data_IF_176548061123
#
_entry.id   IF_176548061123
#
_cell.length_a   1.000
_cell.length_b   1.000
_cell.length_c   1.000
_cell.angle_alpha   90.00
_cell.angle_beta   90.00
_cell.angle_gamma   90.00
#
_symmetry.space_group_name_H-M   'P 1'
#
loop_
_entity.id
_entity.type
_entity.pdbx_description
1 polymer ?
#
# COMPACT_ATOMS: atom_id res chain seq x y z
N UNK A 1 -8.96 -6.11 -26.28
CA UNK A 1 -7.82 -5.42 -25.00
C UNK A 1 -8.99 -5.62 -23.78
N UNK A 2 -8.86 -5.87 -22.78
CA UNK A 2 -9.38 -5.69 -21.60
C UNK A 2 -8.26 -4.81 -20.41
N UNK A 3 -9.02 -3.72 -20.65
CA UNK A 3 -8.09 -2.44 -19.99
C UNK A 3 -8.43 -2.33 -18.56
N UNK A 4 -7.50 -2.16 -17.60
CA UNK A 4 -7.48 -2.11 -16.35
C UNK A 4 -7.85 -3.61 -15.82
N UNK A 5 -6.88 -4.50 -16.41
CA UNK A 5 -6.96 -6.32 -15.47
C UNK A 5 -6.08 -5.78 -13.81
N UNK A 6 -5.84 -4.88 -13.29
CA UNK A 6 -5.36 -4.03 -12.22
C UNK A 6 -6.46 -3.95 -11.03
N UNK A 7 -7.76 -3.79 -11.43
CA UNK A 7 -8.60 -3.31 -11.78
C UNK A 7 -10.12 -4.64 -11.24
N UNK A 8 -9.87 -5.56 -11.86
CA UNK A 8 -10.32 -6.52 -11.65
C UNK A 8 -10.94 -6.98 -9.98
N UNK A 9 -12.24 -7.13 -9.56
CA UNK A 9 -12.57 -7.66 -8.30
C UNK A 9 -12.29 -8.84 -8.36
N UNK A 10 -11.47 -9.34 -7.10
CA UNK A 10 -11.10 -10.71 -6.60
C UNK A 10 -12.54 -11.69 -6.01
N UNK A 11 -12.76 -12.49 -7.04
CA UNK A 11 -13.65 -13.30 -7.25
C UNK A 11 -13.18 -15.04 -6.58
N UNK A 12 -13.84 -15.69 -5.94
CA UNK A 12 -13.24 -17.39 -5.90
C UNK A 12 -14.58 -17.84 -6.10
N UNK A 13 -13.72 -18.76 -6.67
CA UNK A 13 -14.71 -20.16 -7.20
C UNK A 13 -13.87 -21.06 -6.79
N UNK A 14 -14.48 -21.90 -5.44
CA UNK A 14 -14.02 -22.95 -4.33
C UNK A 14 -12.27 -22.58 -4.16
N UNK A 15 -11.59 -23.34 -4.62
CA UNK A 15 -10.26 -23.03 -4.64
C UNK A 15 -9.45 -22.14 -5.51
N UNK A 16 -9.84 -21.33 -6.51
CA UNK A 16 -9.51 -20.94 -7.81
C UNK A 16 -9.97 -19.74 -7.41
N UNK A 17 -9.07 -18.34 -8.10
CA UNK A 17 -9.83 -16.80 -8.33
C UNK A 17 -9.74 -16.36 -9.97
N UNK A 18 -10.32 -16.14 -10.14
CA UNK A 18 -10.19 -15.51 -11.16
C UNK A 18 -9.09 -14.48 -11.75
N UNK A 19 -8.30 -14.38 -11.01
CA UNK A 19 -6.74 -13.77 -11.27
C UNK A 19 -6.16 -14.72 -11.68
N UNK A 20 -6.01 -16.21 -11.23
CA UNK A 20 -5.77 -17.28 -11.77
C UNK A 20 -6.05 -17.87 -12.68
N UNK A 21 -7.36 -17.69 -12.95
CA UNK A 21 -8.21 -17.95 -14.54
C UNK A 21 -7.39 -17.02 -15.62
N UNK A 22 -7.37 -15.73 -15.34
CA UNK A 22 -6.79 -14.49 -16.14
C UNK A 22 -5.68 -14.59 -16.47
N UNK A 23 -4.96 -14.68 -15.62
CA UNK A 23 -3.04 -14.99 -15.43
C UNK A 23 -2.51 -16.15 -16.14
N UNK A 24 -3.00 -17.62 -15.99
CA UNK A 24 -2.48 -18.33 -15.56
C UNK A 24 -3.26 -19.43 -16.84
N UNK A 25 -4.55 -19.38 -16.38
CA UNK A 25 -5.39 -20.22 -17.53
C UNK A 25 -6.09 -19.62 -19.03
N UNK A 26 -5.66 -18.60 -19.56
CA UNK A 26 -5.53 -18.12 -19.95
C UNK A 26 -4.50 -17.20 -20.40
N UNK A 27 -3.46 -17.52 -20.04
CA UNK A 27 -1.80 -16.90 -20.42
C UNK A 27 -1.29 -16.86 -21.93
N UNK A 28 -2.07 -17.92 -22.52
CA UNK A 28 -2.38 -17.68 -23.67
C UNK A 28 -2.80 -16.67 -24.62
N UNK A 29 -3.73 -16.20 -24.89
CA UNK A 29 -4.70 -15.18 -24.81
C UNK A 29 -3.80 -13.84 -24.33
N UNK A 30 -2.88 -13.86 -23.81
CA UNK A 30 -2.39 -12.94 -22.58
C UNK A 30 -1.43 -12.39 -23.13
N UNK A 31 -0.40 -13.65 -23.94
CA UNK A 31 0.93 -14.00 -24.41
C UNK A 31 0.96 -14.00 -26.14
N UNK A 32 -0.39 -13.93 -26.37
CA UNK A 32 -0.56 -13.86 -28.42
C UNK A 32 -0.82 -12.66 -28.94
N UNK A 33 -0.30 -11.23 -28.08
CA UNK A 33 -0.32 -10.11 -28.94
C UNK A 33 1.16 -10.42 -29.22
N UNK A 34 1.58 -9.14 -30.35
CA UNK A 34 2.57 -9.63 -31.36
C UNK A 34 3.08 -7.84 -30.67
N UNK A 35 3.40 -7.99 -29.72
CA UNK A 35 4.56 -6.79 -28.81
C UNK A 35 4.73 -7.01 -27.76
N UNK A 36 5.53 -5.85 -26.77
CA UNK A 36 6.16 -5.98 -26.03
C UNK A 36 4.86 -5.64 -25.00
N UNK A 37 5.09 -6.25 -23.58
CA UNK A 37 3.61 -5.97 -22.95
C UNK A 37 4.22 -6.20 -21.37
N UNK A 38 3.49 -5.21 -20.54
CA UNK A 38 4.00 -5.04 -19.51
C UNK A 38 2.65 -5.05 -18.69
N UNK A 39 2.30 -6.27 -17.87
CA UNK A 39 1.23 -7.03 -16.83
C UNK A 39 1.51 -6.34 -15.56
N UNK A 40 0.32 -5.65 -15.22
CA UNK A 40 -0.11 -5.28 -13.73
C UNK A 40 -1.22 -6.42 -13.45
N UNK A 41 -0.38 -6.58 -11.69
CA UNK A 41 -1.37 -7.80 -11.58
C UNK A 41 -0.92 -8.07 -9.75
N UNK A 42 -2.22 -8.27 -8.85
CA UNK A 42 -2.53 -8.11 -7.93
C UNK A 42 -1.64 -9.37 -6.87
N UNK A 43 -0.47 -8.72 -6.47
CA UNK A 43 0.71 -9.07 -5.33
C UNK A 43 -0.04 -10.38 -4.55
N UNK A 44 -0.98 -10.47 -4.61
CA UNK A 44 -1.45 -11.73 -3.76
C UNK A 44 -1.47 -12.97 -4.30
N UNK A 45 -1.38 -12.99 -6.08
CA UNK A 45 -1.14 -14.13 -6.67
C UNK A 45 -0.13 -14.37 -6.79
N UNK A 46 1.49 -13.88 -6.59
CA UNK A 46 2.19 -14.13 -5.65
C UNK A 46 2.46 -15.13 -4.44
N UNK A 47 1.74 -14.49 -3.89
CA UNK A 47 1.36 -15.72 -2.26
C UNK A 47 0.37 -17.00 -2.92
N UNK A 48 -0.10 -17.09 -4.12
CA UNK A 48 -0.98 -18.50 -4.21
C UNK A 48 -0.26 -19.34 -4.11
N UNK A 49 -1.12 -20.27 -4.35
CA UNK A 49 -0.79 -22.31 -4.47
C UNK A 49 0.27 -22.00 -5.60
N UNK A 50 -0.23 -21.12 -6.54
CA UNK A 50 0.51 -21.03 -8.27
C UNK A 50 1.80 -20.14 -8.60
N UNK A 51 1.90 -19.74 -7.73
CA UNK A 51 3.08 -18.38 -7.69
C UNK A 51 4.30 -19.18 -8.35
N UNK A 52 4.37 -20.75 -8.58
CA UNK A 52 5.36 -20.84 -9.30
C UNK A 52 4.91 -20.59 -10.76
N UNK A 53 3.73 -21.14 -10.94
CA UNK A 53 3.52 -21.51 -12.34
C UNK A 53 3.04 -19.88 -12.77
N UNK A 54 3.01 -18.86 -12.45
CA UNK A 54 3.49 -17.38 -12.40
C UNK A 54 4.82 -17.51 -13.52
N UNK A 55 5.33 -17.95 -12.64
CA UNK A 55 7.07 -17.72 -12.86
C UNK A 55 7.36 -18.44 -14.56
N UNK A 56 7.06 -19.74 -14.66
CA UNK A 56 6.97 -20.67 -15.88
C UNK A 56 6.45 -20.00 -16.95
N UNK A 57 5.25 -19.55 -16.83
CA UNK A 57 4.57 -18.13 -17.72
C UNK A 57 4.89 -17.43 -18.24
N UNK A 58 5.11 -16.45 -17.38
CA UNK A 58 5.84 -14.99 -17.63
C UNK A 58 7.34 -14.28 -17.46
N UNK A 59 8.25 -15.59 -16.61
CA UNK A 59 9.44 -15.02 -16.04
C UNK A 59 9.40 -14.67 -14.66
N UNK A 60 10.16 -14.08 -14.44
CA UNK A 60 10.50 -13.38 -13.38
C UNK A 60 9.68 -11.93 -12.93
N UNK A 61 8.75 -12.20 -11.97
CA UNK A 61 8.38 -10.74 -11.38
C UNK A 61 9.06 -10.34 -10.94
N UNK A 62 8.82 -8.74 -11.84
CA UNK A 62 9.11 -7.41 -11.13
C UNK A 62 8.02 -6.99 -9.48
N UNK A 63 8.47 -6.71 -8.44
CA UNK A 63 7.46 -6.83 -6.97
C UNK A 63 7.88 -5.29 -7.35
N UNK A 64 7.18 -4.27 -6.89
CA UNK A 64 6.65 -3.25 -6.76
C UNK A 64 6.68 -2.52 -4.82
N UNK A 65 7.64 -3.01 -4.32
CA UNK A 65 6.97 -2.55 -2.94
C UNK A 65 6.67 -1.23 -2.45
N UNK A 66 6.40 -1.16 -1.31
CA UNK A 66 5.99 0.53 -0.46
C UNK A 66 6.93 0.90 -0.59
N UNK A 67 7.23 2.44 -0.71
CA UNK A 67 8.53 3.32 -0.23
C UNK A 67 8.23 3.24 1.52
N UNK A 68 9.76 2.96 1.46
CA UNK A 68 9.73 2.25 3.04
C UNK A 68 9.98 4.11 3.83
N UNK A 69 8.75 4.33 4.67
CA UNK A 69 8.81 5.51 5.19
C UNK A 69 9.01 5.42 6.88
N UNK A 70 9.08 4.37 7.44
CA UNK A 70 9.57 3.53 8.42
C UNK A 70 10.39 2.38 8.38
N UNK A 71 11.60 2.18 9.42
CA UNK A 71 12.46 0.79 9.75
C UNK A 71 11.03 -0.28 10.20
N UNK A 72 11.78 -1.57 10.19
CA UNK A 72 11.23 -2.72 10.68
C UNK A 72 11.34 -2.48 11.94
N UNK A 73 12.17 -1.27 12.52
CA UNK A 73 11.91 -0.88 14.43
C UNK A 73 11.07 0.13 14.45
N UNK A 74 10.68 0.85 13.45
CA UNK A 74 9.23 1.83 13.92
C UNK A 74 9.81 2.83 13.55
N UNK A 75 11.23 3.40 13.61
CA UNK A 75 12.04 4.41 13.04
C UNK A 75 11.82 5.31 11.84
N UNK A 76 11.42 6.44 11.55
CA UNK A 76 11.33 6.94 10.54
C UNK A 76 12.13 6.71 9.47
N UNK A 77 12.47 6.73 8.30
CA UNK A 77 13.20 6.33 7.35
C UNK A 77 13.34 7.31 6.37
N UNK A 78 13.87 8.66 6.67
CA UNK A 78 14.18 9.69 6.22
C UNK A 78 14.27 9.79 4.22
N UNK A 79 15.16 8.84 3.83
CA UNK A 79 15.09 8.48 2.53
C UNK A 79 14.09 8.32 1.95
N UNK A 80 12.98 7.34 2.27
CA UNK A 80 11.83 7.05 1.93
C UNK A 80 10.83 8.35 2.39
N UNK A 81 10.90 8.87 3.26
CA UNK A 81 10.01 10.00 3.72
C UNK A 81 10.06 11.07 2.35
N UNK A 82 11.62 11.62 2.40
CA UNK A 82 11.75 12.23 1.41
C UNK A 82 10.88 11.95 -0.02
N UNK A 83 11.21 10.84 -0.27
CA UNK A 83 10.95 10.36 -1.75
C UNK A 83 9.48 10.38 -1.68
N UNK A 84 8.30 9.92 -0.98
CA UNK A 84 6.96 10.37 -0.56
C UNK A 84 6.70 11.80 -0.87
N UNK A 85 7.37 12.72 -0.23
CA UNK A 85 7.37 14.06 -0.49
C UNK A 85 7.75 14.59 -1.75
N UNK A 86 8.79 14.21 -2.54
CA UNK A 86 8.98 14.66 -3.96
C UNK A 86 7.92 13.97 -5.06
N UNK A 87 7.25 12.74 -4.51
CA UNK A 87 5.71 12.39 -5.18
C UNK A 87 4.94 14.03 -5.40
N UNK A 88 4.27 14.12 -4.21
CA UNK A 88 3.40 15.05 -4.25
C UNK A 88 4.06 16.43 -4.51
N UNK A 89 5.09 17.04 -4.24
CA UNK A 89 6.24 17.68 -4.93
C UNK A 89 5.86 17.91 -6.40
N UNK A 90 5.49 16.91 -7.28
CA UNK A 90 6.15 16.68 -8.66
C UNK A 90 4.51 16.97 -8.98
N UNK A 91 3.40 16.63 -8.06
CA UNK A 91 1.96 16.93 -8.62
C UNK A 91 1.75 18.33 -8.50
N UNK A 92 2.12 19.29 -7.23
CA UNK A 92 1.99 20.19 -6.93
C UNK A 92 2.66 21.41 -8.13
N UNK A 93 4.07 20.76 -8.50
CA UNK A 93 4.85 21.71 -9.61
C UNK A 93 3.78 21.61 -10.61
N UNK A 94 3.40 20.94 -11.10
CA UNK A 94 2.73 20.81 -12.22
C UNK A 94 1.42 21.96 -12.24
N UNK A 95 0.90 22.40 -11.25
CA UNK A 95 0.02 23.65 -11.14
C UNK A 95 0.31 24.75 -10.59
N UNK A 96 1.58 24.72 -9.46
CA UNK A 96 2.22 25.68 -8.71
C UNK A 96 3.07 25.54 -8.61
N UNK A 97 4.41 25.90 -9.79
CA UNK A 97 5.81 25.18 -9.56
C UNK A 97 6.39 26.55 -8.87
N UNK A 98 5.93 27.22 -8.14
CA UNK A 98 6.67 28.22 -7.54
C UNK A 98 7.00 28.08 -6.03
N UNK A 99 5.43 27.89 -5.55
CA UNK A 99 5.19 27.60 -4.37
C UNK A 99 6.12 26.54 -3.18
N UNK A 100 6.09 26.71 -2.05
CA UNK A 100 6.83 25.82 -1.59
C UNK A 100 6.38 24.91 -0.67
N UNK A 101 6.72 23.97 -1.23
CA UNK A 101 5.66 22.15 -0.59
C UNK A 101 5.25 22.77 1.22
N UNK A 102 6.40 22.81 1.92
CA UNK A 102 6.65 22.68 3.28
C UNK A 102 5.96 24.31 3.65
N UNK A 103 6.17 25.30 2.87
CA UNK A 103 5.79 26.65 3.53
C UNK A 103 4.24 27.26 3.06
N UNK A 104 4.34 26.51 2.20
CA UNK A 104 3.08 27.28 1.32
C UNK A 104 1.73 26.96 0.95
N UNK A 105 2.25 25.30 0.45
CA UNK A 105 1.30 24.06 0.15
C UNK A 105 0.68 24.06 1.29
N UNK A 106 1.93 23.04 2.32
CA UNK A 106 1.25 23.32 3.43
C UNK A 106 1.63 23.75 4.57
N UNK A 107 0.94 24.08 6.08
CA UNK A 107 0.82 24.87 6.90
C UNK A 107 2.11 24.87 7.49
N UNK A 108 3.10 23.84 7.86
CA UNK A 108 4.27 23.50 8.43
C UNK A 108 4.31 22.26 7.78
N UNK A 109 6.18 21.94 8.04
CA UNK A 109 6.90 20.70 7.74
C UNK A 109 6.13 19.30 8.51
N UNK A 110 5.67 19.50 9.53
CA UNK A 110 5.15 18.15 10.50
C UNK A 110 4.12 17.80 9.95
N UNK A 111 3.24 18.57 9.19
CA UNK A 111 1.58 18.37 8.30
C UNK A 111 2.14 17.56 7.61
N UNK A 112 3.17 18.04 7.09
CA UNK A 112 3.04 17.38 5.31
C UNK A 112 4.17 15.78 5.62
N UNK A 113 4.86 15.71 6.82
CA UNK A 113 5.27 14.45 7.69
C UNK A 113 4.72 13.74 7.79
N UNK A 114 3.73 14.30 8.50
CA UNK A 114 2.38 13.16 9.18
C UNK A 114 1.46 12.38 7.72
N UNK A 115 1.47 13.58 6.94
CA UNK A 115 0.64 12.66 6.04
C UNK A 115 1.39 11.44 5.23
N UNK A 116 2.92 11.96 4.78
CA UNK A 116 3.66 10.94 4.50
C UNK A 116 4.30 9.97 5.37
N UNK A 117 3.95 9.90 6.58
CA UNK A 117 4.28 8.76 7.02
C UNK A 117 2.85 7.91 7.71
N UNK A 118 1.53 8.53 7.39
CA UNK A 118 -0.05 8.03 7.55
C UNK A 118 -0.01 7.18 6.15
N UNK A 119 0.86 7.40 4.87
CA UNK A 119 0.35 6.78 3.71
C UNK A 119 0.87 5.29 3.64
N UNK A 120 2.52 5.28 4.60
CA UNK A 120 2.85 3.79 4.75
C UNK A 120 3.48 3.91 3.63
N UNK A 121 3.74 5.03 2.49
CA UNK A 121 4.60 4.50 1.19
C UNK A 121 4.17 4.13 0.24
N UNK A 122 2.37 4.07 0.57
CA UNK A 122 1.64 3.38 -0.24
C UNK A 122 0.79 4.50 -1.19
N UNK A 123 1.70 5.16 -2.93
CA UNK A 123 1.72 6.20 -3.49
C UNK A 123 0.35 6.23 -3.79
N UNK A 124 -0.67 5.09 -3.89
CA UNK A 124 -2.36 5.44 -4.57
C UNK A 124 -2.76 5.86 -2.78
N UNK A 125 -2.36 5.68 -1.68
CA UNK A 125 -3.24 6.36 -0.39
C UNK A 125 -2.49 7.72 0.07
N UNK A 126 -1.18 7.58 -0.27
CA UNK A 126 -0.89 9.17 -0.16
C UNK A 126 -1.23 10.16 -1.23
N UNK A 127 -1.68 9.68 -2.58
CA UNK A 127 -2.63 10.62 -3.49
C UNK A 127 -3.53 10.62 -3.07
N UNK A 128 -5.06 9.81 -2.19
CA UNK A 128 -6.39 10.14 -1.70
C UNK A 128 -5.79 10.45 -0.97
N UNK A 129 -5.21 11.04 0.16
CA UNK A 129 -5.35 11.37 1.49
C UNK A 129 -5.09 12.99 1.14
N UNK A 130 -3.58 13.14 0.01
CA UNK A 130 -3.49 14.30 -0.36
C UNK A 130 -4.92 14.74 -1.15
N UNK A 131 -5.15 14.16 -1.64
CA UNK A 131 -6.69 15.29 -2.36
C UNK A 131 -7.64 15.17 -1.46
N UNK A 132 -7.95 14.87 -0.87
CA UNK A 132 -9.42 14.77 0.21
C UNK A 132 -8.91 15.90 1.18
N UNK A 133 -6.84 15.94 1.38
CA UNK A 133 -6.39 17.34 2.40
C UNK A 133 -7.25 18.66 1.51
N UNK A 134 -6.67 18.05 0.60
CA UNK A 134 -6.78 19.39 -0.76
C UNK A 134 -7.94 19.81 -0.79
N UNK A 135 -9.24 18.94 -0.99
CA UNK A 135 -10.82 18.86 -0.83
C UNK A 135 -11.48 19.77 -0.09
N UNK A 136 -10.53 19.90 1.53
CA UNK A 136 -11.34 20.70 2.90
C UNK A 136 -10.20 21.58 2.73
N UNK A 137 -9.41 22.10 2.43
CA UNK A 137 -8.95 23.22 1.84
C UNK A 137 -9.57 24.49 0.93
N UNK A 138 -10.06 25.78 1.28
CA UNK A 138 -10.68 26.63 0.49
C UNK A 138 -9.48 27.47 -0.04
N UNK A 139 -8.75 28.08 0.78
CA UNK A 139 -7.10 28.66 0.79
C UNK A 139 -6.33 28.16 1.51
N UNK A 140 -4.52 27.96 0.56
CA UNK A 140 -3.34 27.40 0.81
C UNK A 140 -2.87 28.42 2.14
N UNK A 141 -2.13 27.67 3.24
CA UNK A 141 -2.20 26.43 2.87
C UNK A 141 -2.93 25.40 3.69
N UNK A 142 -2.32 23.92 3.31
CA UNK A 142 -3.14 22.29 4.05
C UNK A 142 -3.11 22.69 4.95
N UNK A 143 -4.10 22.78 6.10
CA UNK A 143 -3.60 22.28 7.32
C UNK A 143 -3.84 21.27 8.09
N UNK A 144 -2.75 21.05 9.38
CA UNK A 144 -3.39 20.11 10.29
C UNK A 144 -4.55 19.72 10.68
N UNK A 145 -5.67 20.21 10.75
CA UNK A 145 -6.92 19.80 10.88
C UNK A 145 -7.37 19.41 9.51
N UNK A 146 -7.32 19.66 8.17
CA UNK A 146 -7.61 19.26 6.97
C UNK A 146 -6.96 17.94 6.89
N UNK A 147 -5.65 17.64 7.17
CA UNK A 147 -4.88 16.37 6.82
C UNK A 147 -5.65 15.09 8.32
N UNK A 148 -5.57 15.78 9.25
CA UNK A 148 -6.63 14.96 10.52
C UNK A 148 -7.55 14.46 10.09
N UNK A 149 -8.55 14.64 9.53
CA UNK A 149 -9.99 14.96 8.97
C UNK A 149 -9.78 13.88 7.71
N UNK A 150 -8.60 14.18 6.76
CA UNK A 150 -8.24 13.31 5.52
C UNK A 150 -8.07 11.65 6.24
N UNK A 151 -7.23 11.95 7.10
CA UNK A 151 -6.66 10.90 7.94
C UNK A 151 -7.89 9.44 8.33
N UNK A 152 -8.76 10.82 9.05
CA UNK A 152 -10.20 9.90 9.83
C UNK A 152 -11.14 9.33 8.56
N UNK A 153 -11.05 10.23 7.73
CA UNK A 153 -11.81 9.35 6.79
C UNK A 153 -11.50 8.14 5.61
N UNK A 154 -10.16 8.10 5.46
CA UNK A 154 -9.60 7.10 5.22
C UNK A 154 -9.39 5.72 6.07
N UNK A 155 -9.32 5.95 7.33
CA UNK A 155 -9.44 4.76 8.50
C UNK A 155 -11.18 4.15 8.41
N UNK A 156 -12.33 4.47 8.11
CA UNK A 156 -13.39 4.06 7.52
C UNK A 156 -13.05 3.10 6.37
N UNK A 157 -12.25 3.20 5.51
CA UNK A 157 -12.33 2.03 4.50
C UNK A 157 -11.96 0.93 5.13
N UNK A 158 -10.97 0.79 5.82
CA UNK A 158 -10.17 -0.14 6.70
C UNK A 158 -10.83 -0.83 8.08
N UNK A 159 -11.63 0.21 8.65
CA UNK A 159 -12.54 -0.44 9.56
C UNK A 159 -13.27 -1.51 9.14
N UNK A 160 -14.01 -1.28 7.91
CA UNK A 160 -15.34 -1.83 7.04
C UNK A 160 -14.40 -3.28 6.48
N UNK A 161 -13.23 -2.68 5.91
CA UNK A 161 -12.97 -3.92 5.43
C UNK A 161 -12.16 -5.15 5.98
N UNK A 162 -11.56 -4.71 7.61
CA UNK A 162 -11.20 -5.51 8.14
C UNK A 162 -11.87 -6.80 8.91
N UNK A 163 -11.83 -8.03 8.84
CA UNK A 163 -13.42 -8.77 9.50
C UNK A 163 -12.94 -9.08 11.10
N UNK A 164 -14.01 -9.25 11.65
CA UNK A 164 -13.40 -9.25 13.24
C UNK A 164 -12.78 -10.03 13.40
N UNK A 165 -12.25 -11.48 13.28
CA UNK A 165 -11.30 -12.21 13.27
C UNK A 165 -9.69 -11.94 12.63
N UNK A 166 -9.68 -10.78 11.78
CA UNK A 166 -8.22 -10.55 11.42
C UNK A 166 -8.13 -9.54 12.47
N UNK A 167 -8.08 -9.15 13.09
CA UNK A 167 -8.05 -8.09 14.00
C UNK A 167 -5.96 -8.58 14.63
N UNK A 168 -6.71 -9.58 15.24
CA UNK A 168 -5.26 -9.96 15.89
C UNK A 168 -3.91 -10.47 14.69
N UNK A 169 -4.77 -11.15 13.77
CA UNK A 169 -3.60 -11.39 12.83
C UNK A 169 -2.85 -9.72 12.71
N UNK A 170 -3.60 -8.81 12.34
CA UNK A 170 -2.85 -7.46 11.81
C UNK A 170 -1.84 -7.11 13.59
N UNK A 171 -2.44 -7.32 14.48
CA UNK A 171 -2.03 -7.19 15.52
C UNK A 171 -0.24 -7.85 15.66
N UNK A 172 -0.40 -8.92 15.57
CA UNK A 172 0.61 -9.87 15.53
C UNK A 172 1.68 -9.63 14.37
N UNK A 173 1.18 -9.11 13.03
CA UNK A 173 2.42 -8.37 11.89
C UNK A 173 2.49 -7.22 12.77
N UNK A 174 2.32 -6.41 13.16
CA UNK A 174 2.63 -5.10 13.56
C UNK A 174 3.56 -5.12 14.67
N UNK A 175 3.56 -6.75 15.45
CA UNK A 175 4.72 -6.40 16.58
C UNK A 175 5.80 -7.26 15.58
N UNK A 176 5.58 -8.58 14.93
CA UNK A 176 6.27 -9.78 14.62
C UNK A 176 7.20 -9.43 13.28
N UNK A 177 6.42 -7.97 12.17
CA UNK A 177 7.03 -7.99 10.87
C UNK A 177 6.65 -8.95 9.62
N UNK A 178 6.32 -9.86 10.36
CA UNK A 178 6.12 -11.51 9.47
C UNK A 178 4.70 -11.50 9.21
N UNK A 179 4.55 -12.19 8.07
CA UNK A 179 3.26 -13.11 7.64
C UNK A 179 3.55 -14.70 7.33
N UNK A 180 2.38 -15.41 7.74
CA UNK A 180 2.08 -16.38 7.70
C UNK A 180 1.28 -16.73 6.00
N UNK A 181 1.69 -17.27 4.91
CA UNK A 181 1.15 -17.57 3.62
C UNK A 181 0.30 -18.41 3.59
N UNK A 182 -1.33 -17.70 3.98
CA UNK A 182 -2.24 -18.39 3.97
C UNK A 182 -3.57 -17.34 3.79
N UNK A 183 -4.86 -17.79 3.26
CA UNK A 183 -5.87 -17.27 2.82
C UNK A 183 -6.47 -15.59 3.28
N UNK A 184 -5.75 -15.93 5.51
CA UNK A 184 -6.47 -14.36 5.85
C UNK A 184 -5.37 -13.31 5.41
N UNK A 185 -4.05 -13.82 5.78
CA UNK A 185 -3.20 -12.51 5.26
C UNK A 185 -3.11 -12.53 3.74
N UNK A 186 -3.17 -13.23 2.81
CA UNK A 186 -3.52 -13.03 1.09
C UNK A 186 -4.44 -12.00 1.17
N UNK A 187 -5.63 -12.39 1.67
CA UNK A 187 -6.78 -11.55 2.15
C UNK A 187 -6.41 -9.84 2.43
N UNK A 188 -5.65 -9.73 3.72
CA UNK A 188 -5.57 -8.75 4.47
C UNK A 188 -4.69 -7.79 2.94
N UNK A 189 -3.72 -8.53 2.58
CA UNK A 189 -2.72 -8.16 1.13
C UNK A 189 -3.69 -6.94 0.50
N UNK A 190 -4.59 -8.64 0.00
CA UNK A 190 -5.57 -7.72 -1.20
C UNK A 190 -5.99 -6.26 -0.85
N UNK A 191 -7.04 -6.10 0.23
CA UNK A 191 -7.51 -5.66 0.62
C UNK A 191 -6.48 -4.18 1.33
N UNK A 192 -4.72 -4.47 1.05
CA UNK A 192 -4.16 -3.11 1.68
C UNK A 192 -4.24 -3.08 3.28
N UNK A 193 -4.68 -3.96 3.71
CA UNK A 193 -4.73 -3.69 5.31
C UNK A 193 -2.78 -4.30 6.07
N UNK A 194 -2.40 -5.05 4.59
CA UNK A 194 -0.97 -5.28 5.19
C UNK A 194 -0.12 -4.79 3.81
N UNK A 195 0.98 -4.53 4.27
CA UNK A 195 2.37 -3.76 3.30
C UNK A 195 3.06 -4.30 3.43
N UNK A 196 3.63 -4.82 1.94
CA UNK A 196 5.19 -5.39 1.64
C UNK A 196 6.13 -4.26 1.74
N UNK A 197 7.04 -4.36 2.15
CA UNK A 197 8.64 -3.37 1.99
C UNK A 197 9.74 -4.31 2.10
N UNK A 198 10.59 -3.55 1.01
CA UNK A 198 12.06 -4.42 0.58
C UNK A 198 12.73 -3.23 1.12
N UNK A 199 14.49 -3.97 0.66
CA UNK A 199 15.39 -3.38 0.32
C UNK A 199 16.30 -3.83 0.81
N UNK A 200 17.61 -3.86 0.43
CA UNK A 200 19.09 -4.49 0.46
C UNK A 200 19.79 -4.09 1.60
N UNK A 201 20.35 -5.33 2.42
CA UNK A 201 21.45 -5.07 3.68
C UNK A 201 22.59 -4.64 2.54
N UNK A 202 23.29 -4.90 3.95
CA UNK A 202 25.13 -4.45 3.92
C UNK A 202 25.64 -5.44 3.14
N UNK A 203 25.00 -6.55 3.30
CA UNK A 203 26.00 -7.67 2.50
C UNK A 203 24.82 -7.86 1.20
N UNK A 204 24.16 -7.27 0.60
CA UNK A 204 23.34 -6.90 -0.51
C UNK A 204 21.94 -7.72 -1.10
N UNK A 205 21.88 -8.29 0.12
CA UNK A 205 20.48 -9.36 -0.12
C UNK A 205 19.30 -8.98 0.00
N UNK A 206 18.42 -8.90 -0.14
CA UNK A 206 16.61 -8.30 -0.72
C UNK A 206 16.58 -8.76 0.68
N UNK A 207 16.14 -8.35 1.97
CA UNK A 207 15.52 -8.36 3.01
C UNK A 207 14.08 -8.18 2.56
N UNK A 208 12.79 -8.78 2.86
CA UNK A 208 11.66 -8.23 2.79
C UNK A 208 11.11 -8.15 4.35
N UNK A 209 10.40 -7.46 4.87
CA UNK A 209 9.29 -7.02 6.02
C UNK A 209 7.66 -6.65 5.54
N UNK A 210 6.82 -7.28 6.51
CA UNK A 210 5.52 -6.71 6.28
C UNK A 210 5.12 -5.78 7.52
N UNK A 211 4.22 -5.29 7.42
CA UNK A 211 3.36 -3.75 8.81
C UNK A 211 2.30 -4.07 8.26
N UNK A 212 1.46 -3.35 9.08
CA UNK A 212 0.03 -3.06 8.92
C UNK A 212 -0.03 -1.58 8.13
N UNK A 213 -1.18 -1.33 7.76
CA UNK A 213 -1.18 -0.17 6.69
C UNK A 213 -1.20 0.99 8.30
N UNK A 214 -0.19 2.08 7.94
CA UNK A 214 -0.10 3.20 9.31
C UNK A 214 -1.99 3.68 9.81
N UNK A 215 -2.66 4.13 8.66
CA UNK A 215 -4.26 4.31 9.08
C UNK A 215 -4.72 3.28 9.88
N UNK A 216 -4.14 1.89 10.16
CA UNK A 216 -5.10 1.11 10.93
C UNK A 216 -4.56 1.25 12.82
N UNK A 217 -3.52 2.00 12.50
CA UNK A 217 -2.69 2.03 14.09
C UNK A 217 -3.69 3.16 14.65
N UNK A 218 -4.54 3.66 14.11
CA UNK A 218 -5.67 4.95 14.69
C UNK A 218 -6.88 4.05 15.33
N UNK A 219 -7.05 2.75 14.68
CA UNK A 219 -8.79 2.10 14.78
C UNK A 219 -8.68 1.35 16.25
N UNK A 220 -10.08 1.36 17.15
CA UNK A 220 -10.02 1.01 18.51
C UNK A 220 -9.64 -0.38 18.65
N UNK A 221 -10.51 -0.97 17.54
CA UNK A 221 -10.27 -2.77 17.11
C UNK A 221 -8.99 -3.32 17.11
N UNK A 222 -7.94 -2.54 16.80
CA UNK A 222 -7.07 -2.84 16.37
C UNK A 222 -5.67 -2.46 18.06
N UNK A 223 -6.45 -1.07 18.40
CA UNK A 223 -6.11 -0.82 19.92
C UNK A 223 -5.87 -2.30 20.82
N UNK A 224 -7.17 -2.45 20.61
CA UNK A 224 -7.90 -3.42 21.84
C UNK A 224 -7.26 -5.16 21.47
N UNK A 225 -6.81 -5.24 20.04
CA UNK A 225 -6.13 -6.58 19.59
C UNK A 225 -5.04 -6.29 19.90
N UNK A 226 -3.84 -5.16 19.59
CA UNK A 226 -2.61 -5.58 20.03
C UNK A 226 -2.70 -5.37 21.83
N UNK A 227 -3.61 -4.64 22.61
CA UNK A 227 -3.54 -4.79 24.21
C UNK A 227 -3.80 -6.34 24.45
N UNK A 228 -4.35 -7.53 23.68
CA UNK A 228 -4.93 -8.96 23.81
C UNK A 228 -2.85 -9.56 23.66
N UNK A 229 -2.38 -8.85 23.39
CA UNK A 229 -1.33 -9.48 23.10
C UNK A 229 -0.54 -10.18 23.94
N UNK A 230 0.25 -11.21 23.98
CA UNK A 230 1.16 -11.94 25.43
C UNK A 230 2.39 -10.88 25.47
#
# INVERSE_FOLDING_TARGET
IVDNLDRMVLVKDGENTNYEEVFLDRSEQLKALDCHLVYTAPISILYSKRATDIRDVYGECLILPMIMVKTHKGETYEPGVNKVKEVIKKRVRQIAPELSLEKEIFDNPQTLERLCLLSGGHVRNLLLLTQDAIGRTEELPISEQAVRRAITQARDTYRRAVENHQWCLLAEVSRSKRIINDDQYRSLMYNRCLLEYRYLDDDGEMQRWYDIHPLIQGISEFKEAVAKLP
#
